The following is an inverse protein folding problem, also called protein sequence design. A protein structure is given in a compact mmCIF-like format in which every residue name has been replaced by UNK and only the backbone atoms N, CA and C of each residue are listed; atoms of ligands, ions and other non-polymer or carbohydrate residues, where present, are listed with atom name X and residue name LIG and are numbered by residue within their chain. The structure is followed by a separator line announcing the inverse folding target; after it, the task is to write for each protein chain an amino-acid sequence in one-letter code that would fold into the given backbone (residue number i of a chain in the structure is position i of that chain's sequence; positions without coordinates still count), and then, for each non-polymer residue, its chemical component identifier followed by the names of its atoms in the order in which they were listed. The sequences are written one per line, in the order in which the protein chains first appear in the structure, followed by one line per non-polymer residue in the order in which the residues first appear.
data_IF_684893320951
#
_entry.id   IF_684893320951
#
_cell.length_a   1.000
_cell.length_b   1.000
_cell.length_c   1.000
_cell.angle_alpha   90.00
_cell.angle_beta   90.00
_cell.angle_gamma   90.00
#
_symmetry.space_group_name_H-M   'P 1'
#
loop_
_entity.id
_entity.type
_entity.pdbx_description
1 polymer ?
#
# COMPACT_ATOMS: atom_id res chain seq x y z
N UNK A 1 5.33 -23.20 -19.38
CA UNK A 1 3.83 -22.82 -20.62
C UNK A 1 3.19 -21.50 -20.56
N UNK A 2 2.70 -20.93 -21.41
CA UNK A 2 2.15 -19.53 -21.32
C UNK A 2 0.79 -19.59 -21.04
N UNK A 3 0.75 -18.50 -19.86
CA UNK A 3 -0.64 -18.66 -19.02
C UNK A 3 -1.44 -17.78 -19.67
N UNK A 4 -2.68 -17.71 -19.62
CA UNK A 4 -3.25 -16.77 -20.33
C UNK A 4 -3.89 -15.74 -18.56
N UNK A 5 -3.83 -13.93 -18.81
CA UNK A 5 -4.25 -13.21 -17.93
C UNK A 5 -5.29 -12.78 -18.30
N UNK A 6 -6.23 -12.47 -17.89
CA UNK A 6 -7.08 -11.65 -18.05
C UNK A 6 -7.39 -10.61 -16.99
N UNK A 7 -8.02 -9.39 -17.40
CA UNK A 7 -8.55 -8.40 -16.11
C UNK A 7 -9.83 -8.51 -15.44
N UNK A 8 -9.91 -8.69 -14.10
CA UNK A 8 -10.72 -8.99 -13.41
C UNK A 8 -11.91 -8.03 -13.43
N UNK A 9 -13.06 -7.86 -12.88
CA UNK A 9 -13.75 -7.48 -12.92
C UNK A 9 -13.33 -5.40 -12.03
N UNK A 10 -12.47 -5.88 -11.52
CA UNK A 10 -11.72 -4.36 -10.74
C UNK A 10 -10.65 -3.90 -11.18
N UNK A 11 -10.75 -4.43 -12.88
CA UNK A 11 -9.20 -4.12 -13.68
C UNK A 11 -7.96 -4.36 -13.43
N UNK A 12 -8.05 -5.50 -12.80
CA UNK A 12 -6.60 -6.07 -12.17
C UNK A 12 -6.06 -7.42 -13.05
N UNK A 13 -5.17 -7.51 -13.61
CA UNK A 13 -4.66 -8.66 -14.42
C UNK A 13 -4.63 -9.70 -13.22
N UNK A 14 -5.43 -10.88 -13.64
CA UNK A 14 -5.23 -12.30 -12.93
C UNK A 14 -5.32 -13.43 -13.99
N UNK A 15 -4.61 -14.65 -13.23
CA UNK A 15 -4.14 -15.47 -13.92
C UNK A 15 -5.11 -16.87 -13.59
N UNK A 16 -5.68 -16.95 -15.27
CA UNK A 16 -7.12 -17.83 -14.77
C UNK A 16 -6.72 -19.49 -15.85
N UNK A 17 -6.78 -20.05 -14.15
CA UNK A 17 -6.25 -21.62 -14.50
C UNK A 17 -6.51 -22.62 -15.59
N UNK A 18 -8.36 -22.37 -15.65
CA UNK A 18 -8.26 -23.00 -16.74
C UNK A 18 -9.15 -22.94 -17.88
N UNK A 19 -8.49 -22.09 -18.67
CA UNK A 19 -8.64 -21.28 -19.51
C UNK A 19 -8.25 -21.53 -21.08
N UNK A 20 -8.92 -22.39 -21.92
CA UNK A 20 -8.40 -22.75 -23.50
C UNK A 20 -7.30 -21.04 -23.71
N UNK A 21 -6.27 -21.64 -24.21
CA UNK A 21 -5.65 -20.63 -24.59
C UNK A 21 -5.93 -19.97 -26.32
N UNK A 22 -6.83 -20.53 -26.49
CA UNK A 22 -7.99 -20.11 -27.86
C UNK A 22 -8.82 -18.61 -27.18
N UNK A 23 -9.05 -18.72 -25.79
CA UNK A 23 -9.70 -17.44 -25.64
C UNK A 23 -8.49 -16.36 -25.44
N UNK A 24 -7.48 -16.56 -25.79
CA UNK A 24 -6.28 -15.36 -25.47
C UNK A 24 -5.80 -15.19 -26.47
N UNK A 25 -6.11 -15.61 -28.37
CA UNK A 25 -6.30 -15.35 -29.39
C UNK A 25 -5.14 -14.08 -29.71
N UNK A 26 -6.33 -13.39 -29.01
CA UNK A 26 -6.12 -11.93 -29.40
C UNK A 26 -4.81 -11.03 -29.30
N UNK A 27 -3.98 -11.79 -28.97
CA UNK A 27 -2.51 -11.40 -28.60
C UNK A 27 -1.96 -11.67 -27.22
N UNK A 28 -0.76 -12.37 -27.28
CA UNK A 28 0.04 -12.48 -26.34
C UNK A 28 0.58 -11.14 -25.56
N UNK A 29 0.40 -10.59 -24.78
CA UNK A 29 1.12 -9.19 -23.76
C UNK A 29 2.47 -10.01 -23.15
N UNK A 30 3.60 -10.56 -24.15
CA UNK A 30 4.39 -10.91 -23.02
C UNK A 30 5.13 -9.44 -22.47
N UNK A 31 4.78 -9.38 -21.44
CA UNK A 31 5.84 -8.92 -20.35
C UNK A 31 6.75 -9.07 -19.90
N UNK A 32 7.91 -8.54 -19.70
CA UNK A 32 9.27 -8.94 -19.13
C UNK A 32 9.44 -8.48 -17.81
N UNK A 33 10.41 -9.19 -17.37
CA UNK A 33 10.27 -9.28 -15.51
C UNK A 33 10.43 -7.86 -15.28
N UNK A 34 10.96 -6.97 -16.23
CA UNK A 34 11.34 -5.88 -16.15
C UNK A 34 9.98 -4.75 -16.10
N UNK A 35 9.32 -4.92 -16.84
CA UNK A 35 7.81 -4.32 -17.25
C UNK A 35 6.75 -4.65 -16.26
N UNK A 36 6.76 -6.05 -15.54
CA UNK A 36 5.92 -6.56 -14.47
C UNK A 36 6.38 -5.90 -13.24
N UNK A 37 7.55 -5.48 -12.99
CA UNK A 37 8.44 -5.16 -11.65
C UNK A 37 7.99 -3.30 -11.89
N UNK A 38 7.91 -3.03 -13.22
CA UNK A 38 7.37 -1.27 -12.91
C UNK A 38 5.81 -1.08 -13.00
N UNK A 39 5.37 -2.24 -13.55
CA UNK A 39 3.80 -2.20 -13.14
C UNK A 39 3.47 -2.29 -11.51
N UNK A 40 4.16 -3.52 -10.81
CA UNK A 40 3.59 -3.55 -9.57
C UNK A 40 4.68 -2.54 -8.72
N UNK A 41 5.49 -1.87 -8.86
CA UNK A 41 6.09 -0.76 -7.95
C UNK A 41 4.59 0.53 -7.92
N UNK A 42 3.69 0.26 -8.36
CA UNK A 42 2.56 1.64 -8.06
C UNK A 42 1.31 0.34 -7.03
N UNK A 43 1.17 -0.65 -6.96
CA UNK A 43 0.40 -1.53 -6.36
C UNK A 43 0.79 -2.58 -5.15
N UNK A 44 2.49 -2.50 -5.24
CA UNK A 44 3.30 -3.15 -4.05
C UNK A 44 3.87 -1.91 -2.97
N UNK A 45 3.83 -2.22 -1.68
CA UNK A 45 4.17 -1.66 -1.00
C UNK A 45 5.98 -2.09 -0.50
N UNK A 46 6.81 -1.63 -0.54
CA UNK A 46 7.84 -2.43 -0.42
C UNK A 46 8.19 -2.55 0.76
N UNK A 47 9.06 -3.44 1.40
CA UNK A 47 9.23 -3.80 3.02
C UNK A 47 9.74 -2.39 3.61
N UNK A 48 10.81 -1.76 2.54
CA UNK A 48 11.55 -0.39 2.85
C UNK A 48 10.51 0.82 3.56
N UNK A 49 9.41 0.40 2.55
CA UNK A 49 8.42 1.62 2.69
C UNK A 49 7.11 1.56 3.40
N UNK A 50 7.33 0.46 3.90
CA UNK A 50 6.03 -0.08 5.18
C UNK A 50 7.14 0.28 6.53
N UNK A 51 8.46 -0.06 6.28
CA UNK A 51 9.19 0.06 7.81
C UNK A 51 8.87 1.83 7.63
N UNK A 52 9.34 2.81 7.05
CA UNK A 52 8.95 4.25 7.31
C UNK A 52 7.51 4.98 6.87
N UNK A 53 6.25 4.27 6.71
CA UNK A 53 5.11 4.96 7.29
C UNK A 53 5.07 4.20 8.77
N UNK A 54 5.52 3.05 9.19
CA UNK A 54 5.08 2.57 10.09
C UNK A 54 6.20 3.33 11.52
N UNK A 55 7.21 3.63 11.36
CA UNK A 55 8.44 4.53 12.39
C UNK A 55 7.38 5.99 12.37
N UNK A 56 7.33 6.70 10.66
CA UNK A 56 6.54 8.21 11.09
C UNK A 56 5.33 7.98 11.73
N UNK A 57 4.43 7.07 11.43
CA UNK A 57 3.54 7.23 12.01
C UNK A 57 3.26 6.84 13.49
N UNK A 58 4.19 5.69 13.80
CA UNK A 58 4.67 5.74 15.34
C UNK A 58 4.86 7.01 16.13
N UNK A 59 5.94 7.41 15.59
CA UNK A 59 6.53 9.50 16.01
C UNK A 59 5.44 9.83 15.98
N UNK A 60 4.79 10.08 15.01
CA UNK A 60 3.67 10.92 14.99
C UNK A 60 2.58 11.03 16.00
N UNK A 61 2.44 10.07 16.64
CA UNK A 61 1.32 9.29 17.67
C UNK A 61 2.25 9.76 19.22
N UNK A 62 3.07 9.54 18.90
CA UNK A 62 4.22 9.71 19.85
C UNK A 62 4.10 10.99 20.52
N UNK A 63 4.64 11.82 19.67
CA UNK A 63 4.74 13.28 19.57
C UNK A 63 3.21 13.80 20.18
N UNK A 64 2.48 13.67 19.46
CA UNK A 64 0.87 14.17 19.42
C UNK A 64 0.50 14.11 21.10
N UNK A 65 0.84 12.60 21.43
CA UNK A 65 0.61 12.18 23.19
C UNK A 65 1.09 13.14 23.71
N UNK A 66 2.29 12.81 23.75
CA UNK A 66 3.33 13.64 24.64
C UNK A 66 2.79 15.42 24.78
N UNK A 67 2.94 16.08 23.68
CA UNK A 67 2.69 16.77 23.49
C UNK A 67 1.08 17.62 24.16
N UNK A 68 0.12 16.16 23.88
CA UNK A 68 -0.90 16.68 24.34
C UNK A 68 -0.68 16.53 25.95
N UNK A 69 0.06 16.07 26.56
CA UNK A 69 -0.14 15.85 28.44
C UNK A 69 0.51 17.61 28.43
N UNK A 70 1.03 18.17 27.68
CA UNK A 70 1.91 19.39 28.13
C UNK A 70 0.57 20.74 28.35
N UNK A 71 -0.49 20.53 27.21
CA UNK A 71 -1.23 21.10 26.84
C UNK A 71 -2.29 20.73 28.21
N UNK A 72 -2.60 19.73 28.80
CA UNK A 72 -3.57 19.72 29.74
C UNK A 72 -2.72 19.92 30.96
N UNK A 73 -1.69 19.76 31.00
CA UNK A 73 -0.80 20.16 32.66
C UNK A 73 -1.09 21.84 32.88
N UNK A 74 -0.95 22.70 31.51
CA UNK A 74 -1.23 23.99 31.37
C UNK A 74 -2.70 24.22 31.81
N UNK A 75 -3.45 23.48 31.10
CA UNK A 75 -5.05 23.77 31.36
C UNK A 75 -5.18 23.10 32.98
N UNK A 76 -4.63 22.46 33.40
CA UNK A 76 -5.00 22.45 34.91
C UNK A 76 -4.46 23.22 35.91
N UNK A 77 -3.08 23.67 35.81
CA UNK A 77 -3.02 24.85 36.16
C UNK A 77 -3.24 26.53 36.54
N UNK A 78 -3.57 26.66 34.76
CA UNK A 78 -4.68 27.84 34.44
C UNK A 78 -5.99 27.36 35.96
N UNK A 79 -6.73 26.60 35.57
CA UNK A 79 -7.79 26.11 36.68
C UNK A 79 -7.99 26.39 38.12
N UNK A 80 -6.55 25.56 38.91
CA UNK A 80 -5.92 25.98 40.11
C UNK A 80 -5.48 27.11 40.05
N UNK A 81 -5.69 28.42 39.32
CA UNK A 81 -4.99 29.34 39.96
C UNK A 81 -5.92 30.46 39.74
N UNK A 82 -7.41 29.82 38.98
CA UNK A 82 -8.81 30.53 39.29
C UNK A 82 -9.44 30.29 41.11
#
# INVERSE_FOLDING_TARGET
MPTCVMPNAQGFLAVVADMSQTACDGGFVAITAAEYDYMMSYTQITSIEATSYFSGGFAAVFVAGFASTYAIKIALKLVNIL
#
